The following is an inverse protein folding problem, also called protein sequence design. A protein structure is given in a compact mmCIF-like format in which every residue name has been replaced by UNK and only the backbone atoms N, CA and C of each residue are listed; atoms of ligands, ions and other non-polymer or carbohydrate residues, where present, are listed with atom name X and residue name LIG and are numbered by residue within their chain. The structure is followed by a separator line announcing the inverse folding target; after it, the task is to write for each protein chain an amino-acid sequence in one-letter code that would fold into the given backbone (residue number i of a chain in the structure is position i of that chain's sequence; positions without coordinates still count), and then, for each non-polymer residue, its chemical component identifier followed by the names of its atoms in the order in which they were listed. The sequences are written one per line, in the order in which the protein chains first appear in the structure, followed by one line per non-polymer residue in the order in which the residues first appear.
data_IF_343745347210
#
_entry.id   IF_343745347210
#
_cell.length_a   1.000
_cell.length_b   1.000
_cell.length_c   1.000
_cell.angle_alpha   90.00
_cell.angle_beta   90.00
_cell.angle_gamma   90.00
#
_symmetry.space_group_name_H-M   'P 1'
#
loop_
_entity.id
_entity.type
_entity.pdbx_description
1 polymer ?
#
# COMPACT_ATOMS: atom_id res chain seq x y z
N UNK A 1 11.83 12.17 -11.69
CA UNK A 1 11.54 10.55 -10.83
C UNK A 1 12.28 9.90 -11.00
N UNK A 2 13.26 9.31 -9.99
CA UNK A 2 13.73 8.46 -10.18
C UNK A 2 13.36 6.78 -10.05
N UNK A 3 12.27 6.67 -10.35
CA UNK A 3 11.30 5.45 -10.40
C UNK A 3 11.43 5.44 -12.18
N UNK A 4 10.85 6.43 -12.68
CA UNK A 4 10.97 5.82 -14.34
C UNK A 4 12.04 6.61 -14.84
N UNK A 5 13.18 7.19 -14.47
CA UNK A 5 14.07 8.18 -15.32
C UNK A 5 13.59 9.15 -15.82
N UNK A 6 12.42 9.48 -16.17
CA UNK A 6 12.16 10.76 -16.70
C UNK A 6 11.82 12.00 -15.96
N UNK A 7 11.41 13.08 -16.89
CA UNK A 7 11.84 14.74 -16.01
C UNK A 7 10.27 14.84 -15.42
N UNK A 8 10.24 14.79 -14.40
CA UNK A 8 8.12 15.59 -14.37
C UNK A 8 8.83 16.64 -13.49
N UNK A 9 7.05 17.35 -13.05
CA UNK A 9 6.89 18.40 -12.49
C UNK A 9 6.68 18.07 -10.89
N UNK A 10 7.08 18.80 -9.92
CA UNK A 10 6.85 18.59 -8.30
C UNK A 10 6.42 19.74 -8.28
N UNK A 11 5.42 19.87 -7.81
CA UNK A 11 4.46 21.26 -6.92
C UNK A 11 4.64 21.18 -5.50
N UNK A 12 5.23 20.88 -4.97
CA UNK A 12 5.70 20.33 -3.99
C UNK A 12 6.99 21.46 -2.51
N UNK A 13 6.36 21.84 -1.44
CA UNK A 13 7.42 22.71 -0.91
C UNK A 13 8.97 21.90 -0.39
N UNK A 14 8.65 20.99 -0.09
CA UNK A 14 9.73 20.23 0.14
C UNK A 14 11.07 19.98 -1.20
N UNK A 15 10.71 19.29 -2.06
CA UNK A 15 11.55 19.41 -3.47
C UNK A 15 11.96 20.87 -3.59
N UNK A 16 11.10 22.11 -3.80
CA UNK A 16 11.71 23.30 -3.41
C UNK A 16 12.79 24.04 -3.11
N UNK A 17 12.54 23.82 -1.80
CA UNK A 17 13.45 24.59 -0.90
C UNK A 17 14.85 23.36 -0.76
N UNK A 18 14.97 21.86 -1.31
CA UNK A 18 16.29 21.14 -1.79
C UNK A 18 16.76 21.65 -2.89
N UNK A 19 16.41 21.89 -4.05
CA UNK A 19 16.50 22.59 -4.91
C UNK A 19 17.54 23.81 -4.96
N UNK A 20 16.51 24.76 -4.31
CA UNK A 20 16.86 25.97 -3.70
C UNK A 20 18.16 26.12 -3.14
N UNK A 21 18.34 25.62 -2.42
CA UNK A 21 19.83 24.84 -1.58
C UNK A 21 20.79 24.77 -2.80
N UNK A 22 20.27 23.57 -3.10
CA UNK A 22 21.71 22.89 -4.05
C UNK A 22 22.09 24.07 -5.00
N UNK A 23 21.15 24.67 -5.71
CA UNK A 23 21.13 25.83 -6.62
C UNK A 23 22.01 27.07 -5.86
N UNK A 24 21.75 27.46 -4.95
CA UNK A 24 22.62 28.78 -3.87
C UNK A 24 24.48 28.13 -3.58
N UNK A 25 24.52 26.62 -3.17
CA UNK A 25 25.46 26.06 -2.88
C UNK A 25 26.34 25.97 -4.02
N UNK A 26 26.01 25.60 -5.41
CA UNK A 26 26.60 25.75 -6.63
C UNK A 26 27.16 26.68 -7.19
N UNK A 27 26.09 27.93 -7.02
CA UNK A 27 26.36 29.53 -7.50
C UNK A 27 27.66 29.17 -6.75
N UNK A 28 27.65 30.10 -5.34
CA UNK A 28 28.81 30.16 -4.42
C UNK A 28 29.88 29.41 -4.51
N UNK A 29 29.91 27.88 -4.24
CA UNK A 29 31.25 26.66 -4.36
C UNK A 29 31.06 26.21 -5.93
N UNK A 30 30.72 26.50 -6.73
CA UNK A 30 30.60 25.48 -8.07
C UNK A 30 30.15 24.23 -8.15
N UNK A 31 29.65 24.10 -9.17
CA UNK A 31 28.82 22.39 -9.48
C UNK A 31 29.07 21.50 -8.52
N UNK A 32 28.96 21.13 -7.39
CA UNK A 32 29.41 20.12 -6.57
C UNK A 32 28.23 19.26 -6.07
N UNK A 33 26.79 19.87 -6.13
CA UNK A 33 25.79 18.92 -5.76
C UNK A 33 25.02 18.74 -6.83
N UNK A 34 24.35 17.57 -7.01
CA UNK A 34 23.08 17.02 -8.15
C UNK A 34 21.88 17.43 -7.40
N UNK A 35 20.87 17.63 -8.07
CA UNK A 35 19.65 17.23 -6.82
C UNK A 35 19.10 15.51 -7.80
N UNK A 36 18.55 14.78 -6.87
CA UNK A 36 18.23 13.36 -6.95
C UNK A 36 16.74 13.24 -7.57
N UNK A 37 16.43 14.48 -7.59
CA UNK A 37 14.71 14.46 -7.98
C UNK A 37 13.67 13.91 -6.58
N UNK A 38 12.50 13.89 -7.08
CA UNK A 38 11.63 14.10 -6.56
C UNK A 38 10.80 12.68 -6.66
N UNK A 39 10.09 11.97 -4.97
CA UNK A 39 9.15 10.62 -5.34
C UNK A 39 7.67 11.26 -5.04
N UNK A 40 7.62 12.64 -4.68
CA UNK A 40 6.49 13.14 -4.72
C UNK A 40 5.75 12.85 -3.84
N UNK A 41 6.43 12.99 -2.38
CA UNK A 41 5.54 12.44 -1.20
C UNK A 41 4.48 13.54 -0.78
N UNK A 42 3.20 13.44 -0.17
CA UNK A 42 2.93 14.32 -0.37
C UNK A 42 1.72 13.33 0.47
N UNK A 43 1.04 14.72 1.39
CA UNK A 43 0.05 14.36 2.71
C UNK A 43 -0.65 15.70 2.71
N UNK A 44 -2.42 15.23 2.76
CA UNK A 44 -3.42 15.88 3.21
C UNK A 44 -3.94 15.42 3.88
N UNK A 45 -4.47 16.50 4.78
CA UNK A 45 -5.66 16.08 6.04
C UNK A 45 -7.62 16.99 5.07
N UNK A 46 -8.41 15.84 5.18
CA UNK A 46 -10.04 16.41 4.50
C UNK A 46 -10.56 15.88 5.50
N UNK A 47 -11.30 16.94 6.24
CA UNK A 47 -11.98 16.82 7.70
C UNK A 47 -11.39 15.93 8.28
N UNK A 48 -11.45 14.63 8.89
CA UNK A 48 -10.68 14.51 9.46
C UNK A 48 -10.19 12.78 9.63
N UNK A 49 -10.08 12.48 8.14
CA UNK A 49 -8.96 11.48 6.94
C UNK A 49 -8.25 12.84 7.14
N UNK A 50 -6.88 11.67 7.01
CA UNK A 50 -5.67 11.99 6.29
C UNK A 50 -5.63 11.18 4.91
N UNK A 51 -4.91 11.72 4.10
CA UNK A 51 -4.65 10.51 2.80
C UNK A 51 -3.25 11.36 2.46
N UNK A 52 -2.49 10.50 2.70
CA UNK A 52 -1.11 10.68 2.21
C UNK A 52 -0.54 9.43 0.64
N UNK A 53 0.49 10.18 -0.02
CA UNK A 53 1.11 9.00 -1.23
C UNK A 53 2.68 9.47 -1.56
N UNK A 54 3.37 8.27 -1.70
CA UNK A 54 4.44 8.31 -2.44
C UNK A 54 5.03 7.77 -3.40
N UNK A 55 5.74 7.89 -4.59
CA UNK A 55 6.28 7.15 -5.70
C UNK A 55 5.12 7.27 -6.50
N UNK A 56 5.23 6.14 -7.40
CA UNK A 56 3.94 6.39 -8.93
C UNK A 56 2.78 5.82 -8.06
N UNK A 57 1.22 5.77 -8.75
CA UNK A 57 0.32 5.43 -8.65
C UNK A 57 -0.02 4.64 -9.70
N UNK A 58 -0.36 3.23 -8.89
CA UNK A 58 -1.24 2.15 -10.38
C UNK A 58 -0.82 2.55 -11.52
N UNK A 59 -2.12 3.73 -11.94
CA UNK A 59 -2.66 4.36 -13.27
C UNK A 59 -1.30 4.63 -13.70
N UNK A 60 0.10 5.25 -13.40
CA UNK A 60 0.87 5.98 -13.83
C UNK A 60 1.88 4.95 -14.38
N UNK A 61 2.17 3.56 -13.32
CA UNK A 61 2.69 2.56 -13.62
C UNK A 61 2.24 1.89 -14.97
N UNK A 62 1.00 1.90 -15.54
CA UNK A 62 0.39 1.10 -16.17
C UNK A 62 0.54 2.08 -17.61
N UNK A 63 0.20 3.42 -17.46
CA UNK A 63 0.63 4.36 -18.90
C UNK A 63 2.26 4.27 -19.49
N UNK A 64 2.95 4.06 -17.90
CA UNK A 64 4.78 3.94 -18.68
C UNK A 64 5.28 2.59 -19.28
N UNK A 65 3.56 1.65 -18.98
CA UNK A 65 3.77 0.03 -19.10
C UNK A 65 5.32 -0.63 -18.50
N UNK A 66 5.00 -0.55 -16.93
CA UNK A 66 5.56 -1.11 -16.04
C UNK A 66 5.22 -2.24 -15.41
N UNK A 67 5.86 -3.54 -15.28
CA UNK A 67 5.04 -4.38 -14.82
C UNK A 67 4.83 -4.31 -13.39
N UNK A 68 4.11 -4.69 -12.73
CA UNK A 68 4.15 -4.35 -11.11
C UNK A 68 2.68 -5.43 -10.76
N UNK A 69 2.96 -5.39 -9.52
CA UNK A 69 1.52 -5.82 -8.73
C UNK A 69 1.31 -4.81 -7.69
N UNK A 70 -0.39 -5.00 -7.46
CA UNK A 70 -0.51 -4.10 -6.37
C UNK A 70 -1.27 -4.64 -5.14
N UNK A 71 -1.18 -4.26 -3.79
CA UNK A 71 -1.80 -5.10 -2.54
C UNK A 71 -2.66 -3.81 -1.99
N UNK A 72 -3.54 -4.13 -1.12
CA UNK A 72 -3.89 -3.26 -0.18
C UNK A 72 -4.39 -3.67 0.89
N UNK A 73 -3.75 -3.48 2.06
CA UNK A 73 -4.07 -4.19 3.69
C UNK A 73 -5.15 -2.75 4.55
N UNK A 74 -5.87 -3.55 4.94
CA UNK A 74 -6.90 -2.86 5.83
C UNK A 74 -6.56 -3.06 7.85
N UNK A 75 -6.18 -2.02 8.49
CA UNK A 75 -5.56 -2.58 9.76
C UNK A 75 -6.19 -1.20 10.41
N UNK A 76 -5.27 -1.46 11.83
CA UNK A 76 -5.88 0.20 12.45
C UNK A 76 -4.51 0.89 12.94
N UNK A 77 -4.98 1.93 13.86
CA UNK A 77 -3.72 3.16 13.44
C UNK A 77 -2.86 2.65 14.81
N UNK A 78 -3.09 1.82 15.19
CA UNK A 78 -2.78 0.88 16.67
C UNK A 78 -2.95 -0.30 17.00
N UNK A 79 -2.55 -0.67 18.45
CA UNK A 79 -3.45 -2.11 18.59
C UNK A 79 -4.72 -2.27 18.83
N UNK A 80 -5.55 -3.18 18.13
CA UNK A 80 -6.77 -2.89 18.06
C UNK A 80 -7.69 -3.01 19.70
N UNK A 81 -7.12 -3.70 20.40
CA UNK A 81 -7.49 -4.07 22.19
C UNK A 81 -7.14 -2.41 22.74
N UNK A 82 -5.82 -1.86 22.50
CA UNK A 82 -6.19 -0.78 23.01
C UNK A 82 -7.17 0.83 22.93
N UNK A 83 -7.50 1.80 23.21
CA UNK A 83 -8.49 2.00 23.03
C UNK A 83 -8.43 3.41 22.18
N UNK A 84 -9.47 3.85 21.20
CA UNK A 84 -9.43 4.72 20.40
C UNK A 84 -8.42 4.33 18.83
N UNK A 85 -8.26 3.09 19.08
CA UNK A 85 -7.83 2.31 17.37
C UNK A 85 -8.70 2.93 16.58
N UNK A 86 -8.19 3.56 15.41
CA UNK A 86 -8.80 4.07 14.51
C UNK A 86 -7.98 2.94 12.80
N UNK A 87 -9.34 3.53 12.12
CA UNK A 87 -9.23 2.26 10.89
C UNK A 87 -8.00 2.79 9.64
N UNK A 88 -7.23 1.98 9.29
CA UNK A 88 -6.01 2.95 8.84
C UNK A 88 -5.87 1.82 7.07
N UNK A 89 -5.94 2.47 5.90
CA UNK A 89 -5.42 1.17 4.62
C UNK A 89 -4.67 1.22 4.23
N UNK A 90 -3.73 1.34 3.89
CA UNK A 90 -2.37 1.27 3.23
C UNK A 90 -2.56 0.12 1.61
N UNK A 91 -2.59 0.75 1.08
CA UNK A 91 -1.83 0.31 -0.88
C UNK A 91 -0.69 0.51 -1.30
N UNK A 92 0.08 -0.28 -1.83
CA UNK A 92 1.38 -0.25 -2.49
C UNK A 92 1.56 -0.85 -3.44
N UNK A 93 2.28 -0.45 -4.48
CA UNK A 93 2.84 -1.01 -5.96
C UNK A 93 4.08 -1.30 -5.82
N UNK A 94 4.11 -2.46 -6.58
CA UNK A 94 5.82 -2.69 -6.00
C UNK A 94 6.23 -3.66 -7.70
N UNK A 95 7.51 -4.04 -8.37
CA UNK A 95 7.64 -4.87 -9.01
C UNK A 95 7.33 -6.06 -9.39
N UNK A 96 7.14 -6.71 -10.46
CA UNK A 96 6.52 -7.92 -10.30
C UNK A 96 7.52 -8.64 -10.51
N UNK A 97 8.79 -8.30 -11.37
CA UNK A 97 9.93 -9.14 -10.95
C UNK A 97 10.71 -9.60 -9.38
N UNK A 98 11.02 -8.42 -9.35
CA UNK A 98 12.12 -7.95 -7.95
C UNK A 98 11.65 -7.40 -6.59
N UNK A 99 10.41 -7.46 -6.64
CA UNK A 99 9.40 -6.64 -5.44
C UNK A 99 9.54 -5.24 -5.19
N UNK A 100 10.40 -4.49 -5.75
CA UNK A 100 11.19 -3.38 -5.45
C UNK A 100 9.49 -2.59 -5.38
N UNK A 101 9.85 -1.28 -4.29
CA UNK A 101 8.88 -0.45 -4.01
C UNK A 101 8.53 0.42 -4.64
N UNK A 102 7.91 0.43 -5.72
CA UNK A 102 7.33 1.54 -6.85
C UNK A 102 6.58 2.79 -5.92
N UNK A 103 5.35 2.78 -5.22
CA UNK A 103 4.39 3.80 -4.74
C UNK A 103 3.57 3.10 -3.36
N UNK A 104 3.48 4.24 -2.39
CA UNK A 104 2.22 3.69 -1.99
C UNK A 104 1.19 5.12 -1.53
N UNK A 105 0.40 4.40 -1.04
CA UNK A 105 -0.72 5.03 -0.42
C UNK A 105 -1.16 4.98 0.89
N UNK A 106 -1.49 5.74 2.05
CA UNK A 106 -2.08 5.54 3.39
C UNK A 106 -2.95 6.49 3.56
N UNK A 107 -4.45 6.07 3.78
CA UNK A 107 -5.52 6.88 4.14
C UNK A 107 -6.17 6.03 5.78
N UNK A 108 -6.16 6.98 6.40
CA UNK A 108 -7.03 6.39 7.90
C UNK A 108 -7.29 8.05 8.86
N UNK A 109 -7.31 7.85 10.01
CA UNK A 109 -7.83 8.65 10.62
C UNK A 109 -6.35 9.22 11.91
N UNK A 110 -5.93 8.25 12.07
CA UNK A 110 -4.67 8.51 12.80
C UNK A 110 -3.18 7.66 12.15
N UNK A 111 -1.94 8.37 12.54
CA UNK A 111 -0.79 7.20 11.86
C UNK A 111 -0.44 7.06 10.62
N UNK A 112 -1.09 8.10 9.60
CA UNK A 112 -1.05 8.51 8.44
C UNK A 112 0.42 8.81 8.28
N UNK A 113 1.01 9.84 8.66
CA UNK A 113 1.93 10.80 8.17
C UNK A 113 3.49 9.82 8.72
N UNK A 114 3.32 9.10 10.15
CA UNK A 114 4.57 7.81 10.50
C UNK A 114 4.89 6.59 9.25
N UNK A 115 3.20 6.18 8.70
CA UNK A 115 3.68 4.60 7.96
C UNK A 115 4.05 5.41 6.16
N UNK A 116 3.68 6.80 6.15
CA UNK A 116 3.61 7.01 4.43
C UNK A 116 5.51 8.10 4.27
N UNK A 117 5.91 8.11 5.70
CA UNK A 117 7.67 8.42 5.53
C UNK A 117 8.38 7.63 5.40
N UNK A 118 7.72 6.24 6.38
CA UNK A 118 8.73 5.42 6.17
C UNK A 118 8.57 4.15 4.82
N UNK A 119 7.48 4.31 3.99
CA UNK A 119 7.16 3.63 2.93
C UNK A 119 7.87 5.11 1.72
N UNK A 120 7.74 6.35 2.25
CA UNK A 120 8.47 7.15 1.30
C UNK A 120 10.22 6.49 1.21
N UNK A 121 10.72 6.04 2.30
CA UNK A 121 11.90 5.90 2.72
C UNK A 121 12.36 4.51 1.94
N UNK A 122 11.70 3.89 1.88
CA UNK A 122 11.71 2.33 0.89
C UNK A 122 12.13 2.42 -0.32
N UNK A 123 10.93 3.54 -0.57
CA UNK A 123 10.71 3.71 -1.89
C UNK A 123 12.34 4.76 -2.93
N UNK A 124 12.28 5.41 -1.85
CA UNK A 124 13.57 6.76 -2.20
C UNK A 124 15.21 6.01 -2.36
N UNK A 125 14.94 4.53 -1.52
CA UNK A 125 16.35 3.65 -1.24
C UNK A 125 16.44 2.41 -2.27
N UNK A 126 14.92 2.73 -3.16
CA UNK A 126 14.74 1.61 -4.43
C UNK A 126 14.88 -0.03 -3.31
N UNK A 127 14.48 -0.12 -2.36
CA UNK A 127 14.08 -1.37 -1.35
C UNK A 127 13.01 -1.90 -1.95
N UNK A 128 12.85 -3.20 -1.36
CA UNK A 128 12.08 -4.28 -1.75
C UNK A 128 10.78 -4.40 -0.24
N UNK A 129 9.49 -5.39 -1.36
CA UNK A 129 8.98 -5.84 -0.34
C UNK A 129 9.10 -6.69 1.15
N UNK A 130 10.73 -6.97 0.87
CA UNK A 130 10.82 -7.69 1.49
C UNK A 130 11.51 -6.83 3.02
N UNK A 131 11.97 -5.87 2.50
CA UNK A 131 12.85 -4.74 3.33
C UNK A 131 11.44 -3.93 4.13
N UNK A 132 10.01 -4.50 3.91
CA UNK A 132 9.06 -3.41 4.60
C UNK A 132 9.00 -5.17 5.86
N UNK A 133 8.58 -6.63 5.22
CA UNK A 133 8.66 -7.33 6.24
C UNK A 133 9.35 -7.29 7.23
N UNK A 134 11.08 -7.22 7.15
CA UNK A 134 11.99 -6.63 8.00
C UNK A 134 12.29 -5.71 8.86
N UNK A 135 11.25 -4.75 8.54
CA UNK A 135 11.31 -3.17 8.87
C UNK A 135 11.10 -3.29 10.38
N UNK A 136 12.08 -3.04 11.57
CA UNK A 136 11.88 -2.75 12.70
C UNK A 136 11.00 -1.60 13.15
N UNK A 137 9.88 -1.50 14.15
CA UNK A 137 8.91 -0.39 14.32
C UNK A 137 9.52 -0.37 15.90
N UNK A 138 9.28 1.10 16.49
CA UNK A 138 8.83 1.31 17.39
C UNK A 138 7.94 0.87 18.21
N UNK A 139 7.33 -0.51 19.19
CA UNK A 139 5.87 -0.89 19.50
C UNK A 139 5.70 -0.97 20.93
N UNK A 140 4.77 -0.41 21.09
CA UNK A 140 3.92 -0.51 22.23
C UNK A 140 2.64 -0.31 21.61
N UNK A 141 1.39 -0.66 22.43
CA UNK A 141 -0.04 -0.98 22.10
C UNK A 141 -0.38 0.91 21.79
N UNK A 142 -0.67 1.64 22.55
CA UNK A 142 -0.93 3.13 21.99
C UNK A 142 -0.29 3.79 20.86
N UNK A 143 1.12 3.04 20.18
CA UNK A 143 1.38 3.60 19.41
C UNK A 143 1.66 2.80 17.67
N UNK A 144 1.37 1.40 17.89
CA UNK A 144 1.29 0.66 16.88
C UNK A 144 0.79 -0.76 17.30
N UNK A 145 0.61 -1.62 16.39
CA UNK A 145 0.48 -3.08 16.64
C UNK A 145 2.03 -3.70 16.42
N UNK A 146 2.06 -4.62 17.05
CA UNK A 146 3.19 -5.72 16.76
C UNK A 146 3.32 -6.28 15.23
N UNK A 147 2.78 -6.22 14.74
CA UNK A 147 2.70 -6.07 12.80
C UNK A 147 2.58 -5.14 12.84
N UNK A 148 2.81 -4.08 12.19
CA UNK A 148 2.62 -2.81 11.72
C UNK A 148 1.84 -2.93 10.24
N UNK A 149 0.80 -1.93 10.46
CA UNK A 149 0.97 -2.00 8.74
C UNK A 149 1.41 -2.37 7.59
N UNK A 150 2.52 -1.31 8.29
CA UNK A 150 3.79 -1.32 6.78
C UNK A 150 4.45 -2.88 7.15
N UNK A 151 4.85 -3.61 7.62
CA UNK A 151 4.84 -5.12 7.84
C UNK A 151 3.59 -5.90 6.86
N UNK A 152 2.72 -5.22 7.48
CA UNK A 152 1.80 -6.42 6.99
C UNK A 152 1.29 -6.35 5.79
N UNK A 153 1.60 -5.37 5.25
CA UNK A 153 1.53 -4.83 3.57
C UNK A 153 2.87 -5.47 3.02
N UNK A 154 3.85 -5.23 3.56
CA UNK A 154 4.97 -6.36 2.92
C UNK A 154 4.93 -7.56 2.96
N UNK A 155 4.22 -8.72 3.88
CA UNK A 155 3.83 -9.47 4.04
C UNK A 155 2.70 -10.00 3.00
N UNK A 156 1.72 -9.30 3.04
CA UNK A 156 1.40 -9.70 1.79
C UNK A 156 1.51 -9.10 0.10
N UNK A 157 2.14 -8.39 0.19
CA UNK A 157 2.81 -8.25 -1.34
C UNK A 157 4.00 -9.41 -1.25
N UNK A 158 4.57 -9.81 -0.26
CA UNK A 158 5.52 -11.51 -0.68
C UNK A 158 4.80 -12.64 -1.02
N UNK A 159 3.45 -12.44 -0.43
CA UNK A 159 2.80 -13.33 -0.70
C UNK A 159 2.21 -13.83 -2.11
N UNK A 160 1.91 -12.34 -2.42
CA UNK A 160 1.99 -11.99 -4.18
C UNK A 160 2.68 -12.42 -5.21
N UNK A 161 4.10 -12.07 -4.47
CA UNK A 161 5.38 -12.24 -5.05
C UNK A 161 5.75 -13.11 -6.00
N UNK A 162 5.88 -14.19 -4.60
CA UNK A 162 6.02 -15.66 -4.54
C UNK A 162 4.88 -16.69 -5.05
N UNK A 163 3.28 -16.05 -5.29
CA UNK A 163 2.49 -16.70 -5.91
C UNK A 163 1.70 -17.90 -4.99
N UNK A 164 2.09 -17.48 -3.38
CA UNK A 164 1.89 -17.90 -2.82
C UNK A 164 -0.04 -17.34 -2.33
N UNK A 165 -0.29 -16.26 -2.78
CA UNK A 165 -1.76 -16.10 -3.03
C UNK A 165 -1.91 -15.46 -4.37
N UNK A 166 -2.81 -15.19 -4.63
CA UNK A 166 -3.52 -14.86 -6.43
C UNK A 166 -3.98 -13.77 -5.78
N UNK A 167 -4.60 -12.17 -5.75
CA UNK A 167 -5.56 -11.33 -5.50
C UNK A 167 -5.75 -10.77 -7.09
N UNK A 168 -7.12 -10.94 -6.86
CA UNK A 168 -7.88 -9.97 -7.81
C UNK A 168 -8.78 -8.83 -6.92
N UNK A 169 -8.44 -7.19 -7.87
CA UNK A 169 -9.06 -5.81 -7.33
C UNK A 169 -10.36 -5.93 -7.69
N UNK A 170 -11.52 -5.32 -6.97
CA UNK A 170 -12.69 -5.07 -7.07
C UNK A 170 -13.39 -4.50 -8.65
N UNK A 171 -12.02 -3.91 -9.18
CA UNK A 171 -12.55 -2.82 -10.53
C UNK A 171 -11.97 -4.89 -11.49
N UNK A 172 -11.71 -5.61 -11.35
CA UNK A 172 -11.79 -7.06 -11.93
C UNK A 172 -12.82 -7.95 -11.41
N UNK A 173 -13.62 -7.84 -11.17
CA UNK A 173 -14.65 -8.59 -10.28
C UNK A 173 -15.76 -8.84 -11.62
N UNK A 174 -16.05 -8.30 -12.08
CA UNK A 174 -16.85 -7.52 -13.02
C UNK A 174 -16.60 -8.73 -14.46
N UNK A 175 -15.14 -8.66 -14.63
CA UNK A 175 -14.44 -9.94 -15.50
C UNK A 175 -14.86 -11.44 -15.16
N UNK A 176 -14.93 -11.41 -14.09
CA UNK A 176 -14.94 -13.20 -13.76
C UNK A 176 -15.92 -13.69 -14.62
N UNK A 177 -15.68 -14.79 -15.13
CA UNK A 177 -16.56 -15.68 -15.94
C UNK A 177 -17.49 -16.44 -14.93
N UNK A 178 -18.95 -15.65 -14.51
CA UNK A 178 -19.98 -17.09 -13.39
C UNK A 178 -20.38 -17.92 -13.83
N UNK A 179 -19.80 -18.84 -14.86
CA UNK A 179 -19.74 -20.00 -15.55
C UNK A 179 -18.58 -21.26 -14.71
N UNK A 180 -17.35 -19.89 -14.50
CA UNK A 180 -15.83 -20.83 -13.88
C UNK A 180 -15.72 -20.64 -12.98
N UNK A 181 -16.61 -19.42 -12.25
CA UNK A 181 -16.31 -19.05 -10.75
C UNK A 181 -16.81 -19.22 -9.71
N UNK A 182 -16.59 -19.08 -8.33
CA UNK A 182 -17.12 -18.95 -7.32
C UNK A 182 -16.66 -18.01 -6.54
N UNK A 183 -18.22 -16.76 -6.00
CA UNK A 183 -17.60 -16.01 -4.76
C UNK A 183 -18.02 -16.60 -3.66
N UNK A 184 -16.95 -16.32 -2.71
CA UNK A 184 -17.49 -16.85 -1.35
C UNK A 184 -17.04 -15.91 -0.33
N UNK A 185 -17.64 -15.36 -0.18
CA UNK A 185 -17.61 -14.56 1.39
C UNK A 185 -17.54 -15.23 2.80
N UNK A 186 -16.31 -15.10 3.22
CA UNK A 186 -15.74 -15.45 4.64
C UNK A 186 -15.75 -14.98 5.56
N UNK A 187 -16.53 -13.80 5.83
CA UNK A 187 -17.16 -12.86 6.78
C UNK A 187 -18.32 -13.54 7.68
N UNK A 188 -18.64 -13.45 8.63
CA UNK A 188 -19.41 -13.81 9.83
C UNK A 188 -20.81 -13.23 8.79
N UNK A 189 -22.04 -14.31 9.69
CA UNK A 189 -23.07 -13.87 8.63
C UNK A 189 -23.98 -12.84 8.70
N UNK A 190 -23.71 -11.75 10.08
CA UNK A 190 -24.28 -11.00 10.32
C UNK A 190 -23.62 -9.59 9.62
N UNK A 191 -22.17 -9.91 8.89
CA UNK A 191 -21.40 -8.78 8.39
C UNK A 191 -21.83 -9.15 6.49
N UNK A 192 -22.22 -9.85 6.06
CA UNK A 192 -23.02 -10.64 5.38
C UNK A 192 -24.15 -10.10 4.97
N UNK A 193 -24.72 -10.01 5.93
CA UNK A 193 -26.00 -9.39 6.07
C UNK A 193 -26.31 -7.80 5.74
N UNK A 194 -25.44 -7.24 6.13
CA UNK A 194 -24.61 -6.09 6.03
C UNK A 194 -25.05 -5.25 4.47
N UNK A 195 -24.28 -6.15 3.88
CA UNK A 195 -23.86 -5.84 2.48
C UNK A 195 -23.40 -7.17 2.16
N UNK A 196 -23.35 -7.48 0.62
CA UNK A 196 -22.31 -8.41 0.16
C UNK A 196 -21.95 -8.26 -1.09
N UNK A 197 -21.26 -8.61 -1.78
CA UNK A 197 -20.90 -9.21 -3.51
C UNK A 197 -22.31 -9.65 -4.16
N UNK A 198 -23.06 -9.47 -4.67
CA UNK A 198 -24.15 -10.48 -5.23
C UNK A 198 -23.15 -11.51 -6.08
N UNK A 199 -24.13 -12.43 -5.55
CA UNK A 199 -23.93 -13.83 -5.87
C UNK A 199 -22.46 -14.28 -4.96
N UNK A 200 -21.79 -14.14 -4.46
CA UNK A 200 -21.27 -14.50 -3.20
C UNK A 200 -22.28 -15.24 -2.21
N UNK A 201 -21.41 -16.83 -2.29
CA UNK A 201 -22.23 -17.48 -1.10
C UNK A 201 -21.50 -16.94 0.54
N UNK A 202 -22.18 -17.00 1.42
CA UNK A 202 -21.60 -16.96 2.94
C UNK A 202 -20.93 -18.41 3.33
N UNK A 203 -19.75 -18.16 3.68
CA UNK A 203 -18.98 -19.62 4.24
C UNK A 203 -18.32 -19.07 5.23
N UNK A 204 -18.44 -18.48 6.46
CA UNK A 204 -17.69 -17.71 7.13
C UNK A 204 -16.36 -18.71 7.91
N UNK A 205 -15.49 -17.70 7.63
CA UNK A 205 -14.27 -18.58 7.89
C UNK A 205 -13.85 -19.76 9.08
N UNK A 206 -14.65 -19.21 10.18
CA UNK A 206 -14.64 -20.31 11.50
C UNK A 206 -15.44 -21.74 11.04
N UNK A 207 -16.27 -21.56 10.08
CA UNK A 207 -17.06 -22.94 9.61
C UNK A 207 -16.42 -23.73 8.90
N UNK A 208 -15.84 -22.42 7.24
CA UNK A 208 -15.37 -23.02 6.05
C UNK A 208 -14.56 -24.39 6.60
N UNK A 209 -13.92 -24.93 7.23
CA UNK A 209 -13.36 -26.32 6.70
C UNK A 209 -14.16 -27.11 7.44
N UNK A 210 -15.27 -27.14 8.21
CA UNK A 210 -16.43 -28.37 8.17
C UNK A 210 -17.30 -28.24 7.14
N UNK A 211 -17.21 -27.11 6.14
CA UNK A 211 -18.16 -26.87 5.28
C UNK A 211 -17.59 -26.95 3.44
N UNK A 212 -16.34 -27.20 3.56
CA UNK A 212 -15.30 -26.97 2.42
C UNK A 212 -16.43 -28.12 1.39
N UNK A 213 -17.52 -28.68 1.93
CA UNK A 213 -17.73 -29.65 0.81
C UNK A 213 -19.21 -29.11 0.01
N UNK A 214 -19.47 -27.35 0.97
CA UNK A 214 -20.64 -26.55 0.08
C UNK A 214 -19.28 -25.41 -0.86
N UNK A 215 -18.37 -25.33 -1.25
CA UNK A 215 -17.73 -24.95 -1.89
C UNK A 215 -17.22 -25.72 -3.35
N UNK A 216 -18.37 -25.31 -4.79
CA UNK A 216 -18.66 -26.06 -6.06
C UNK A 216 -16.68 -26.17 -6.33
N UNK A 217 -16.76 -27.54 -6.93
CA UNK A 217 -15.59 -28.04 -7.52
C UNK A 217 -15.48 -27.67 -9.06
N UNK A 218 -14.69 -26.85 -9.36
CA UNK A 218 -14.08 -26.71 -10.75
C UNK A 218 -13.95 -28.24 -11.17
#
# INVERSE_FOLDING_TARGET
NPITGKTSLTFLAGPANKQARIAADNIVLGNRRKYCGSINTAIAKIFDITVAAAGISKKALEQEGISHYTSIVHSSSHAGYYPDALPLTVKIAFSSEDGRLYGAQVVGFDGVDKRIEMLAHIIKHKETVHDLVELEHAYAPPFSSSKDPVNLAGMVAENILTGVCKVIHWDELEQLDPANSVLIDARTAMEFGLGSIKGAINLPVDELRGRLAEVPRG
#
